data_IF_240014644767
#
_entry.id   IF_240014644767
#
_cell.length_a   1.000
_cell.length_b   1.000
_cell.length_c   1.000
_cell.angle_alpha   90.00
_cell.angle_beta   90.00
_cell.angle_gamma   90.00
#
_symmetry.space_group_name_H-M   'P 1'
#
loop_
_entity.id
_entity.type
_entity.pdbx_description
1 polymer ?
#
# COMPACT_ATOMS: atom_id res chain seq x y z
N UNK A 1 -30.95 -13.39 -6.66
CA UNK A 1 -31.99 -14.38 -7.40
C UNK A 1 -31.65 -15.61 -8.01
N UNK A 2 -32.14 -16.07 -7.58
CA UNK A 2 -32.30 -17.55 -8.39
C UNK A 2 -32.77 -17.62 -9.50
N UNK A 3 -32.61 -19.02 -10.15
CA UNK A 3 -33.21 -18.97 -11.81
C UNK A 3 -32.76 -20.53 -12.11
N UNK A 4 -34.29 -20.90 -12.42
CA UNK A 4 -34.27 -22.68 -12.62
C UNK A 4 -34.72 -22.48 -14.22
N UNK A 5 -34.02 -23.27 -14.79
CA UNK A 5 -34.27 -23.41 -16.36
C UNK A 5 -34.21 -25.05 -16.81
N UNK A 6 -35.18 -25.11 -17.00
CA UNK A 6 -36.24 -26.62 -17.40
C UNK A 6 -36.39 -26.31 -19.35
N UNK A 7 -35.67 -27.53 -20.02
CA UNK A 7 -35.60 -27.88 -21.56
C UNK A 7 -37.44 -27.67 -21.86
N UNK A 8 -37.85 -26.86 -22.66
CA UNK A 8 -39.06 -27.16 -22.98
C UNK A 8 -39.30 -26.85 -24.65
N UNK A 9 -40.36 -27.88 -25.02
CA UNK A 9 -40.89 -27.81 -26.47
C UNK A 9 -41.42 -26.38 -27.16
N UNK A 10 -40.86 -25.97 -28.04
CA UNK A 10 -41.34 -24.77 -28.62
C UNK A 10 -42.53 -24.24 -29.36
N UNK A 11 -43.38 -25.72 -29.55
CA UNK A 11 -44.28 -25.86 -30.75
C UNK A 11 -45.34 -26.27 -29.26
N UNK A 12 -45.14 -26.71 -28.35
CA UNK A 12 -46.19 -27.01 -27.33
C UNK A 12 -45.32 -26.91 -26.13
N UNK A 13 -45.39 -25.79 -25.17
CA UNK A 13 -44.78 -25.20 -24.12
C UNK A 13 -45.64 -25.89 -22.58
N UNK A 14 -46.01 -26.77 -22.74
CA UNK A 14 -46.33 -27.99 -21.75
C UNK A 14 -45.85 -29.19 -21.77
N UNK A 15 -45.03 -29.57 -23.02
CA UNK A 15 -43.92 -30.29 -23.31
C UNK A 15 -42.70 -30.25 -22.43
N UNK A 16 -42.60 -30.58 -21.45
CA UNK A 16 -40.97 -30.55 -20.79
C UNK A 16 -40.28 -31.59 -21.23
N UNK A 17 -39.00 -31.81 -22.09
CA UNK A 17 -38.17 -32.42 -22.09
C UNK A 17 -37.91 -33.52 -20.69
N UNK A 18 -38.16 -34.31 -20.59
CA UNK A 18 -37.72 -34.98 -19.15
C UNK A 18 -35.84 -35.65 -19.69
N UNK A 19 -35.14 -34.59 -19.60
CA UNK A 19 -33.72 -34.71 -20.29
C UNK A 19 -32.57 -35.43 -18.31
N UNK A 20 -33.46 -35.28 -17.44
CA UNK A 20 -33.15 -35.33 -16.20
C UNK A 20 -31.93 -34.47 -15.90
N UNK A 21 -32.71 -33.22 -16.67
CA UNK A 21 -31.32 -31.79 -16.42
C UNK A 21 -31.87 -31.05 -15.80
N UNK A 22 -31.23 -30.71 -14.43
CA UNK A 22 -31.68 -29.33 -13.44
C UNK A 22 -31.22 -27.56 -13.78
N UNK A 23 -31.15 -26.82 -14.64
CA UNK A 23 -29.91 -25.90 -14.93
C UNK A 23 -30.80 -25.09 -13.55
N UNK A 24 -29.37 -24.27 -12.86
CA UNK A 24 -29.61 -23.34 -11.97
C UNK A 24 -28.93 -22.32 -12.31
N UNK A 25 -28.74 -21.08 -12.33
CA UNK A 25 -28.19 -19.59 -12.42
C UNK A 25 -28.36 -18.81 -11.25
N UNK A 26 -27.66 -18.85 -10.46
CA UNK A 26 -27.35 -17.70 -8.56
C UNK A 26 -26.32 -16.76 -9.22
N UNK A 27 -27.37 -15.62 -9.24
CA UNK A 27 -26.65 -14.31 -9.26
C UNK A 27 -26.19 -14.29 -8.00
N UNK A 28 -24.71 -13.66 -7.69
CA UNK A 28 -24.19 -13.10 -6.30
C UNK A 28 -24.83 -12.17 -6.19
N UNK A 29 -24.90 -10.67 -6.98
CA UNK A 29 -25.36 -9.72 -6.95
C UNK A 29 -26.74 -9.49 -6.70
N UNK A 30 -27.53 -10.36 -7.33
CA UNK A 30 -28.90 -10.41 -6.98
C UNK A 30 -29.55 -10.27 -5.44
N UNK A 31 -31.18 -10.20 -5.72
CA UNK A 31 -32.28 -10.22 -4.36
C UNK A 31 -31.68 -11.03 -3.62
N UNK A 32 -32.10 -11.74 -1.92
CA UNK A 32 -31.52 -12.63 -1.66
C UNK A 32 -33.26 -13.44 -1.14
N UNK A 33 -34.46 -12.82 -1.87
CA UNK A 33 -35.27 -12.95 -1.43
C UNK A 33 -35.59 -14.04 -1.91
N UNK A 34 -36.44 -15.15 -1.53
CA UNK A 34 -36.83 -16.72 -2.13
C UNK A 34 -35.25 -17.24 -1.88
N UNK A 35 -34.27 -17.01 -1.32
CA UNK A 35 -32.82 -18.01 -1.21
C UNK A 35 -32.98 -18.36 0.37
N UNK A 36 -32.63 -19.53 1.02
CA UNK A 36 -32.13 -20.33 1.68
C UNK A 36 -30.89 -19.39 2.28
N UNK A 37 -31.69 -19.29 3.87
CA UNK A 37 -30.18 -18.45 4.69
C UNK A 37 -29.17 -19.21 4.51
N UNK A 38 -28.95 -20.68 4.38
CA UNK A 38 -27.61 -20.86 4.12
C UNK A 38 -26.54 -20.79 2.85
N UNK A 39 -27.55 -20.88 1.86
CA UNK A 39 -27.18 -20.20 0.66
C UNK A 39 -27.05 -18.63 0.66
N UNK A 40 -27.68 -17.84 0.95
CA UNK A 40 -27.71 -16.13 1.21
C UNK A 40 -26.08 -15.70 1.90
N UNK A 41 -25.85 -17.08 3.00
CA UNK A 41 -24.10 -16.42 3.59
C UNK A 41 -23.04 -17.03 2.88
N UNK A 42 -23.63 -17.87 2.20
CA UNK A 42 -22.66 -18.55 1.43
C UNK A 42 -22.63 -17.22 -0.05
N UNK A 43 -23.39 -16.80 -0.30
CA UNK A 43 -23.66 -15.90 -1.55
C UNK A 43 -22.95 -14.74 -1.27
N UNK A 44 -23.08 -14.42 -0.23
CA UNK A 44 -22.56 -12.82 0.70
C UNK A 44 -20.99 -12.89 1.02
N UNK A 45 -20.88 -14.27 1.54
CA UNK A 45 -18.99 -14.55 1.38
C UNK A 45 -18.48 -14.69 0.41
N UNK A 46 -18.82 -15.27 -0.79
CA UNK A 46 -18.64 -15.17 -1.78
C UNK A 46 -18.12 -13.49 -2.76
N UNK A 47 -18.95 -12.72 -2.54
CA UNK A 47 -19.31 -11.44 -2.60
C UNK A 47 -18.26 -10.46 -1.78
N UNK A 48 -18.40 -10.75 -0.38
CA UNK A 48 -17.55 -9.72 0.52
C UNK A 48 -16.36 -10.46 0.98
N UNK A 49 -16.12 -12.04 0.88
CA UNK A 49 -14.87 -12.14 1.22
C UNK A 49 -14.64 -12.11 2.67
N UNK A 50 -16.36 -12.14 3.30
CA UNK A 50 -16.21 -11.90 5.20
C UNK A 50 -17.22 -13.30 5.21
N UNK A 51 -16.83 -14.61 6.06
CA UNK A 51 -17.82 -15.34 6.60
C UNK A 51 -18.86 -14.51 8.10
N UNK A 52 -19.83 -15.29 7.42
CA UNK A 52 -21.18 -14.76 8.24
C UNK A 52 -21.95 -15.65 9.12
N UNK A 53 -21.37 -17.27 8.90
CA UNK A 53 -21.92 -18.36 9.47
C UNK A 53 -20.81 -19.57 9.45
N UNK A 54 -21.77 -20.15 10.62
CA UNK A 54 -20.44 -21.79 10.71
C UNK A 54 -19.86 -22.36 9.73
N UNK A 55 -20.50 -22.27 8.20
CA UNK A 55 -19.81 -22.77 7.29
C UNK A 55 -19.17 -22.01 6.39
N UNK A 56 -19.55 -20.74 6.35
CA UNK A 56 -18.15 -20.14 5.59
C UNK A 56 -17.08 -20.07 6.58
N UNK A 57 -17.31 -19.59 8.02
CA UNK A 57 -16.04 -19.76 8.65
C UNK A 57 -15.18 -21.22 8.82
N UNK A 58 -15.98 -21.96 8.46
CA UNK A 58 -14.47 -23.50 8.26
C UNK A 58 -14.20 -23.51 7.12
N UNK A 59 -15.30 -22.88 5.92
CA UNK A 59 -14.42 -22.73 4.63
C UNK A 59 -13.48 -21.31 4.54
N UNK A 60 -13.58 -20.44 5.03
CA UNK A 60 -12.17 -19.52 5.21
C UNK A 60 -11.19 -20.03 5.77
N UNK A 61 -11.32 -20.71 7.03
CA UNK A 61 -10.17 -22.06 7.63
C UNK A 61 -9.32 -22.41 6.82
N UNK A 62 -10.35 -23.34 6.02
CA UNK A 62 -9.51 -24.16 5.66
C UNK A 62 -9.18 -23.45 3.49
N UNK A 63 -9.61 -22.90 3.45
CA UNK A 63 -9.33 -21.58 2.16
C UNK A 63 -7.62 -21.13 3.08
N UNK A 64 -7.64 -20.65 4.20
CA UNK A 64 -6.49 -20.22 4.92
C UNK A 64 -5.21 -20.82 4.82
N UNK A 65 -5.70 -22.27 5.03
CA UNK A 65 -4.52 -23.10 5.03
C UNK A 65 -3.98 -23.99 3.38
N UNK A 66 -4.83 -23.73 2.82
CA UNK A 66 -4.24 -24.24 1.48
C UNK A 66 -3.43 -22.96 1.02
N UNK A 67 -3.97 -21.42 1.14
CA UNK A 67 -2.82 -20.20 0.91
C UNK A 67 -1.53 -20.70 1.50
N UNK A 68 -1.36 -21.49 2.83
CA UNK A 68 -0.46 -21.51 3.38
C UNK A 68 0.84 -22.43 2.67
N UNK A 69 0.20 -23.63 1.90
CA UNK A 69 0.73 -24.30 1.36
C UNK A 69 1.38 -23.60 0.18
N UNK A 70 2.71 -23.91 0.15
CA UNK A 70 3.54 -22.88 -0.77
C UNK A 70 3.45 -23.94 -2.25
N UNK A 71 3.78 -25.17 -1.99
CA UNK A 71 3.11 -26.13 -3.07
C UNK A 71 2.18 -26.14 -4.09
N UNK A 72 1.72 -26.24 -3.14
CA UNK A 72 0.10 -26.23 -3.90
C UNK A 72 -0.26 -24.42 -4.43
N UNK A 73 0.22 -23.87 -4.20
CA UNK A 73 0.13 -22.52 -4.63
C UNK A 73 0.89 -22.49 -5.90
N UNK A 74 1.66 -22.91 -6.53
CA UNK A 74 2.75 -22.96 -7.69
C UNK A 74 1.96 -23.64 -7.95
N UNK A 75 1.41 -25.08 -8.46
CA UNK A 75 0.55 -26.08 -8.89
C UNK A 75 -0.60 -24.95 -9.76
N UNK A 76 -1.47 -24.01 -8.79
CA UNK A 76 -2.62 -23.70 -9.40
C UNK A 76 -2.47 -22.17 -9.80
N UNK A 77 -1.07 -21.80 -9.35
CA UNK A 77 -1.52 -19.99 -9.76
C UNK A 77 -0.97 -20.44 -11.14
N UNK A 78 -1.93 -19.43 -11.96
CA UNK A 78 -1.56 -18.87 -13.47
C UNK A 78 0.31 -17.75 -13.29
N UNK A 79 0.90 -18.24 -14.32
CA UNK A 79 1.61 -17.25 -14.77
C UNK A 79 1.76 -15.94 -14.74
N UNK A 80 0.35 -15.89 -15.14
CA UNK A 80 -0.59 -14.56 -15.03
C UNK A 80 -0.39 -14.29 -13.65
N UNK A 81 -0.85 -14.69 -12.82
CA UNK A 81 -0.97 -14.48 -10.71
C UNK A 81 0.11 -14.44 -10.66
N UNK A 82 1.28 -14.96 -11.05
CA UNK A 82 3.08 -14.78 -10.38
C UNK A 82 3.56 -13.39 -10.75
N UNK A 83 2.92 -13.08 -11.76
CA UNK A 83 3.66 -11.96 -12.54
C UNK A 83 2.64 -10.66 -11.48
N UNK A 84 1.50 -10.56 -11.12
CA UNK A 84 0.49 -9.64 -10.63
C UNK A 84 1.80 -9.67 -9.37
N UNK A 85 1.45 -10.85 -8.56
CA UNK A 85 2.25 -11.13 -7.32
C UNK A 85 3.45 -10.04 -7.59
N UNK A 86 4.67 -10.65 -7.99
CA UNK A 86 6.08 -9.94 -8.24
C UNK A 86 6.35 -8.68 -8.66
N UNK A 87 5.20 -8.02 -9.69
CA UNK A 87 4.68 -6.75 -9.61
C UNK A 87 4.55 -5.84 -8.47
N UNK A 88 3.78 -6.28 -7.61
CA UNK A 88 2.98 -5.71 -6.73
C UNK A 88 4.33 -5.85 -5.18
N UNK A 89 5.40 -7.15 -5.16
CA UNK A 89 6.04 -6.75 -4.41
C UNK A 89 7.43 -6.25 -4.89
N UNK A 90 7.74 -6.01 -5.86
CA UNK A 90 8.30 -5.35 -7.02
C UNK A 90 7.96 -3.44 -6.63
N UNK A 91 6.48 -2.82 -6.60
CA UNK A 91 6.00 -1.68 -6.31
C UNK A 91 6.21 -1.35 -4.86
N UNK A 92 5.81 -2.34 -4.22
CA UNK A 92 5.83 -2.43 -2.71
C UNK A 92 7.10 -1.81 -2.22
N UNK A 93 8.24 -3.03 -2.60
CA UNK A 93 9.72 -2.42 -2.04
C UNK A 93 10.39 -1.35 -2.73
N UNK A 94 10.02 -0.71 -4.05
CA UNK A 94 10.18 0.47 -4.67
C UNK A 94 9.64 1.36 -4.06
N UNK A 95 8.26 1.20 -3.53
CA UNK A 95 7.70 2.53 -2.34
C UNK A 95 8.41 2.49 -1.19
N UNK A 96 8.93 1.67 -0.57
CA UNK A 96 9.71 1.42 0.73
C UNK A 96 10.65 2.63 0.54
N UNK A 97 11.57 1.84 0.03
CA UNK A 97 13.16 2.40 -0.44
C UNK A 97 13.40 3.57 -1.20
N UNK A 98 11.92 4.54 -1.94
CA UNK A 98 11.90 5.30 -2.33
C UNK A 98 11.68 6.18 -1.36
N UNK A 99 10.50 6.03 -0.38
CA UNK A 99 10.05 6.86 1.00
C UNK A 99 11.49 6.84 1.90
N UNK A 100 12.31 5.67 2.13
CA UNK A 100 13.40 5.72 2.84
C UNK A 100 14.75 6.94 2.70
N UNK A 101 15.03 6.58 1.09
CA UNK A 101 16.08 7.10 0.87
C UNK A 101 15.91 9.00 0.59
N UNK A 102 14.38 9.16 0.11
CA UNK A 102 13.96 10.07 0.41
C UNK A 102 14.08 10.91 1.62
N UNK A 103 13.41 10.47 2.91
CA UNK A 103 13.52 10.85 4.08
C UNK A 103 15.06 10.88 4.74
N UNK A 104 15.80 10.17 4.31
CA UNK A 104 16.99 10.23 4.87
C UNK A 104 17.76 11.48 4.26
N UNK A 105 17.63 11.87 3.07
CA UNK A 105 18.29 12.67 2.35
C UNK A 105 17.92 14.30 2.71
N UNK A 106 16.32 14.03 2.95
CA UNK A 106 15.92 15.49 3.22
C UNK A 106 16.09 15.66 4.92
N UNK A 107 16.32 14.74 5.57
CA UNK A 107 16.87 14.89 6.81
C UNK A 107 18.28 15.76 7.05
N UNK A 108 19.32 15.15 5.96
CA UNK A 108 21.09 14.83 6.11
C UNK A 108 20.72 16.73 5.65
N UNK A 109 20.00 17.16 4.56
CA UNK A 109 20.12 18.32 3.85
C UNK A 109 19.49 19.45 4.49
N UNK A 110 18.11 19.11 5.32
CA UNK A 110 17.61 19.75 6.45
C UNK A 110 18.46 19.99 7.44
N UNK A 111 19.34 19.44 8.43
CA UNK A 111 20.12 19.19 9.53
C UNK A 111 21.46 20.15 8.39
N UNK A 112 22.28 19.74 7.61
CA UNK A 112 23.30 20.72 7.64
C UNK A 112 23.11 22.09 6.77
N UNK A 113 21.71 22.57 6.09
CA UNK A 113 21.23 23.66 6.24
C UNK A 113 20.66 24.64 7.11
N UNK A 114 20.21 23.49 8.35
CA UNK A 114 19.86 24.59 9.80
C UNK A 114 21.05 24.62 10.49
N UNK A 115 22.33 23.80 10.44
CA UNK A 115 23.18 24.13 11.41
C UNK A 115 24.19 25.42 10.56
N UNK A 116 24.43 25.48 9.23
CA UNK A 116 24.99 26.45 8.69
C UNK A 116 24.32 28.07 8.49
N UNK A 117 23.12 28.03 8.19
CA UNK A 117 22.05 28.78 8.31
C UNK A 117 22.57 29.24 10.23
N UNK A 118 22.40 28.64 11.49
CA UNK A 118 22.82 28.78 12.63
C UNK A 118 23.73 29.81 12.64
N UNK A 119 24.97 28.93 12.30
CA UNK A 119 26.34 29.58 12.03
C UNK A 119 26.49 30.74 11.84
N UNK A 120 25.90 31.00 10.54
CA UNK A 120 25.81 32.47 9.93
C UNK A 120 25.20 33.46 10.81
N UNK A 121 24.06 32.90 11.16
CA UNK A 121 23.47 33.83 12.02
C UNK A 121 24.11 34.58 13.63
N UNK A 122 25.10 32.97 13.72
CA UNK A 122 25.90 33.49 15.02
C UNK A 122 26.89 34.58 14.91
N UNK A 123 27.72 33.98 13.50
CA UNK A 123 28.66 35.25 13.46
C UNK A 123 28.24 36.45 13.07
N UNK A 124 27.43 36.87 12.33
CA UNK A 124 26.85 38.37 12.31
C UNK A 124 26.47 38.66 13.57
N UNK A 125 25.55 38.04 14.20
CA UNK A 125 25.43 38.69 15.93
C UNK A 125 26.65 38.76 16.39
N UNK A 126 27.87 38.60 16.04
CA UNK A 126 28.81 39.08 17.12
C UNK A 126 29.70 39.57 16.20
N UNK A 127 29.89 39.85 14.90
CA UNK A 127 30.49 41.09 13.70
C UNK A 127 29.78 42.60 14.83
N UNK A 128 28.60 42.75 14.80
CA UNK A 128 27.74 43.72 15.17
C UNK A 128 27.53 44.20 16.45
N UNK A 129 28.50 43.04 17.22
CA UNK A 129 28.79 43.37 18.68
C UNK A 129 30.72 43.87 18.83
N UNK A 130 30.88 44.15 17.79
CA UNK A 130 32.28 44.72 17.37
C UNK A 130 33.44 43.24 17.76
N UNK A 131 32.79 42.58 17.38
CA UNK A 131 34.22 41.35 18.46
C UNK A 131 34.99 41.54 17.15
N UNK A 132 36.01 40.96 17.75
CA UNK A 132 37.39 40.29 16.73
C UNK A 132 37.24 39.39 15.71
N UNK A 133 37.54 39.01 14.41
CA UNK A 133 37.81 37.38 13.81
C UNK A 133 38.15 36.46 14.47
N UNK A 134 38.74 36.44 15.55
CA UNK A 134 39.90 35.22 16.71
C UNK A 134 39.08 35.24 17.68
N UNK A 135 38.09 36.06 18.27
CA UNK A 135 37.20 35.70 19.03
C UNK A 135 36.04 35.22 18.69
N UNK A 136 35.35 35.31 17.08
CA UNK A 136 34.56 34.57 16.89
C UNK A 136 34.94 33.39 16.36
N UNK A 137 35.75 33.07 15.71
CA UNK A 137 36.16 31.93 15.62
C UNK A 137 36.33 30.61 16.40
N UNK A 138 36.87 31.14 17.64
CA UNK A 138 37.38 30.70 19.26
C UNK A 138 35.57 30.55 19.66
N UNK A 139 34.82 30.93 19.74
CA UNK A 139 33.51 31.18 20.27
C UNK A 139 32.59 30.56 19.18
N UNK A 140 32.59 29.92 17.99
CA UNK A 140 31.77 29.46 17.37
C UNK A 140 32.47 28.12 16.96
N UNK A 141 33.78 27.78 17.82
CA UNK A 141 34.64 26.35 17.38
C UNK A 141 35.10 26.23 16.37
N UNK A 142 35.07 27.14 15.12
CA UNK A 142 35.51 27.36 13.94
C UNK A 142 36.83 27.90 13.72
N UNK A 143 37.86 27.64 12.46
CA UNK A 143 38.59 28.50 12.01
C UNK A 143 38.44 29.85 11.27
N UNK A 144 39.40 30.65 11.79
CA UNK A 144 39.39 32.07 10.91
C UNK A 144 39.10 32.27 9.42
N UNK A 145 39.61 31.26 9.46
CA UNK A 145 39.72 30.67 7.70
C UNK A 145 38.26 30.52 7.18
N UNK A 146 37.52 29.52 7.87
CA UNK A 146 36.01 29.28 7.74
C UNK A 146 35.02 30.78 8.11
N UNK A 147 35.38 31.13 8.83
CA UNK A 147 34.91 32.66 9.12
C UNK A 147 35.31 33.69 8.48
N UNK A 148 35.87 33.64 8.02
CA UNK A 148 36.70 34.80 6.51
C UNK A 148 35.38 34.53 5.24
N UNK A 149 35.68 33.06 5.03
CA UNK A 149 35.06 32.48 3.86
C UNK A 149 33.62 32.67 3.75
N UNK A 150 32.69 32.61 5.18
CA UNK A 150 31.56 32.66 5.60
C UNK A 150 31.14 34.36 5.46
N UNK A 151 31.96 35.52 5.72
CA UNK A 151 32.20 36.76 5.56
C UNK A 151 32.03 37.36 4.01
N UNK A 152 32.86 36.60 2.97
CA UNK A 152 33.07 36.80 1.75
C UNK A 152 31.75 36.40 1.31
N UNK A 153 31.54 35.43 1.60
CA UNK A 153 30.26 34.85 0.68
C UNK A 153 28.88 35.63 0.94
N UNK A 154 28.52 35.96 2.36
CA UNK A 154 27.56 36.97 2.47
C UNK A 154 27.85 38.14 2.10
N UNK A 155 28.78 39.00 1.77
CA UNK A 155 29.44 40.33 1.49
C UNK A 155 29.11 41.15 2.76
N UNK A 156 29.46 40.36 4.51
CA UNK A 156 29.48 40.93 5.22
C UNK A 156 30.93 41.65 5.16
N UNK A 157 31.05 43.47 5.58
CA UNK A 157 31.59 44.39 6.08
C UNK A 157 32.43 44.27 7.31
N UNK A 158 33.41 43.76 7.71
CA UNK A 158 34.42 43.64 8.83
C UNK A 158 35.50 44.31 9.46
#
# INVERSE_FOLDING_TARGET
SVYTFESICREDTEIHLQDKRKTIFININGSREGVPKELAHLLDYLKTKTPTDGFTERLEQRVLEIRRDTEWRDDYMTLEMKMDEKYEQGREQGLKEGITKGIEQGIEQGIELGIGQGLRVQIQKKLNKGKSISQIADECEESEEEIWKIIRENGWNV
#
